data_IF_965410823861
#
_entry.id   IF_965410823861
#
_cell.length_a   1.000
_cell.length_b   1.000
_cell.length_c   1.000
_cell.angle_alpha   90.00
_cell.angle_beta   90.00
_cell.angle_gamma   90.00
#
_symmetry.space_group_name_H-M   'P 1'
#
loop_
_entity.id
_entity.type
_entity.pdbx_description
1 polymer ?
#
# COMPACT_ATOMS: atom_id res chain seq x y z
N UNK A 1 3.14 -34.41 7.57
CA UNK A 1 1.64 -34.14 7.76
C UNK A 1 1.36 -33.48 8.90
N UNK A 2 0.73 -32.72 8.88
CA UNK A 2 0.48 -31.92 9.96
C UNK A 2 -1.17 -32.72 10.23
N UNK A 3 -1.05 -33.18 11.80
CA UNK A 3 -2.36 -34.06 12.13
C UNK A 3 -3.32 -33.33 13.11
N UNK A 4 -4.28 -32.73 12.48
CA UNK A 4 -5.35 -32.07 13.25
C UNK A 4 -6.27 -32.90 14.08
N UNK A 5 -6.37 -33.20 15.68
CA UNK A 5 -7.74 -33.60 16.05
C UNK A 5 -9.04 -32.57 16.12
N UNK A 6 -9.83 -32.72 15.75
CA UNK A 6 -10.78 -31.93 16.81
C UNK A 6 -11.99 -32.73 17.82
N UNK A 7 -12.13 -31.81 18.64
CA UNK A 7 -13.09 -32.23 19.70
C UNK A 7 -14.50 -31.73 19.82
N UNK A 8 -15.68 -32.36 19.22
CA UNK A 8 -17.08 -31.29 19.12
C UNK A 8 -17.33 -30.85 20.53
N UNK A 9 -17.76 -29.92 20.94
CA UNK A 9 -18.24 -29.95 22.24
C UNK A 9 -19.48 -29.45 21.94
N UNK A 10 -21.15 -29.32 22.24
CA UNK A 10 -22.38 -28.94 22.42
C UNK A 10 -22.03 -28.14 23.94
N UNK A 11 -22.60 -26.50 23.27
CA UNK A 11 -22.78 -26.12 24.39
C UNK A 11 -24.01 -25.16 24.60
N UNK A 12 -24.82 -25.35 25.52
CA UNK A 12 -26.59 -24.98 24.56
C UNK A 12 -26.75 -23.69 25.92
N UNK A 13 -27.32 -22.79 24.60
CA UNK A 13 -28.12 -21.91 24.54
C UNK A 13 -27.54 -21.02 24.08
N UNK A 14 -29.39 -20.48 23.45
CA UNK A 14 -29.76 -19.95 22.42
C UNK A 14 -29.31 -19.06 21.35
N UNK A 15 -30.17 -19.69 20.37
CA UNK A 15 -30.61 -19.13 19.03
C UNK A 15 -30.13 -18.33 18.03
N UNK A 16 -29.11 -18.69 16.84
CA UNK A 16 -28.78 -17.72 16.04
C UNK A 16 -27.87 -18.38 15.22
N UNK A 17 -28.17 -18.93 13.74
CA UNK A 17 -27.86 -19.56 12.87
C UNK A 17 -26.43 -19.06 12.27
N UNK A 18 -25.44 -19.57 12.91
CA UNK A 18 -23.93 -19.62 12.16
C UNK A 18 -22.87 -20.57 12.71
N UNK A 19 -22.45 -21.38 11.95
CA UNK A 19 -21.36 -22.53 12.44
C UNK A 19 -20.64 -21.53 13.28
N UNK A 20 -20.73 -21.48 14.74
CA UNK A 20 -19.45 -20.99 15.45
C UNK A 20 -18.15 -21.68 15.34
N UNK A 21 -17.08 -20.19 15.18
CA UNK A 21 -16.25 -20.39 15.08
C UNK A 21 -15.46 -21.68 15.40
N UNK A 22 -14.77 -22.86 14.44
CA UNK A 22 -13.88 -23.85 14.93
C UNK A 22 -12.95 -23.24 15.88
N UNK A 23 -12.97 -23.35 17.44
CA UNK A 23 -11.91 -22.78 18.31
C UNK A 23 -10.43 -23.40 18.10
N UNK A 24 -9.80 -22.83 17.41
CA UNK A 24 -8.62 -23.21 17.17
C UNK A 24 -7.61 -22.99 18.60
N UNK A 25 -7.33 -24.24 19.28
CA UNK A 25 -6.54 -24.06 20.03
C UNK A 25 -5.11 -24.59 19.97
N UNK A 26 -4.15 -23.79 19.40
CA UNK A 26 -2.59 -24.27 19.22
C UNK A 26 -1.97 -24.57 19.87
N UNK A 27 -1.85 -26.40 20.15
CA UNK A 27 -0.49 -26.72 20.59
C UNK A 27 0.51 -26.12 20.64
N UNK A 28 1.02 -25.37 21.79
CA UNK A 28 1.86 -24.75 21.86
C UNK A 28 3.74 -25.68 21.63
N UNK A 29 4.04 -26.01 20.82
CA UNK A 29 4.90 -26.86 19.84
C UNK A 29 6.08 -25.67 20.48
N UNK A 30 6.86 -26.31 21.33
CA UNK A 30 8.02 -25.25 21.63
C UNK A 30 9.04 -25.12 20.64
N UNK A 31 8.86 -24.33 19.88
CA UNK A 31 9.73 -24.12 18.87
C UNK A 31 10.78 -23.00 19.29
N UNK A 32 11.65 -23.29 19.29
CA UNK A 32 13.07 -22.10 19.97
C UNK A 32 12.84 -20.80 18.41
N UNK A 33 12.09 -19.90 19.04
CA UNK A 33 12.39 -18.37 18.03
C UNK A 33 13.65 -17.99 17.03
N UNK A 34 14.38 -18.57 17.32
CA UNK A 34 16.02 -18.55 17.03
C UNK A 34 16.03 -19.85 15.52
N UNK A 35 15.63 -20.75 16.33
CA UNK A 35 15.82 -22.18 15.06
C UNK A 35 14.67 -21.69 13.87
N UNK A 36 13.40 -20.96 14.27
CA UNK A 36 12.19 -20.95 13.07
C UNK A 36 12.67 -19.95 12.43
N UNK A 37 13.33 -18.76 12.63
CA UNK A 37 13.92 -17.92 12.26
C UNK A 37 15.25 -17.94 11.34
N UNK A 38 16.28 -19.06 11.96
CA UNK A 38 17.29 -19.95 10.79
C UNK A 38 16.58 -20.72 9.81
N UNK A 39 15.57 -21.15 10.06
CA UNK A 39 14.60 -21.83 8.81
C UNK A 39 13.75 -21.24 7.84
N UNK A 40 13.26 -19.96 8.27
CA UNK A 40 12.77 -19.29 7.52
C UNK A 40 13.80 -18.78 6.16
N UNK A 41 14.98 -18.19 7.01
CA UNK A 41 15.62 -17.13 6.45
C UNK A 41 16.43 -18.38 5.73
N UNK A 42 17.00 -20.00 5.88
CA UNK A 42 17.61 -20.39 4.76
C UNK A 42 16.56 -20.97 3.56
N UNK A 43 14.96 -20.80 4.15
CA UNK A 43 13.95 -21.30 2.82
C UNK A 43 14.30 -20.08 1.99
N UNK A 44 13.92 -18.62 2.51
CA UNK A 44 13.96 -17.88 1.61
C UNK A 44 15.61 -17.33 0.72
N UNK A 45 16.67 -18.07 1.40
CA UNK A 45 17.80 -17.78 0.54
C UNK A 45 17.86 -19.15 -0.06
N UNK A 46 16.86 -20.49 -0.21
CA UNK A 46 16.57 -21.43 -0.68
C UNK A 46 15.97 -21.40 -2.41
N UNK A 47 15.07 -20.29 -2.48
CA UNK A 47 13.73 -19.54 -3.16
C UNK A 47 13.99 -18.91 -4.01
N UNK A 48 15.44 -17.82 -3.39
CA UNK A 48 15.90 -16.98 -4.27
C UNK A 48 17.36 -17.00 -4.37
N UNK A 49 17.71 -17.77 -5.20
CA UNK A 49 19.27 -18.35 -5.73
C UNK A 49 19.65 -17.77 -6.71
N UNK A 50 19.61 -16.69 -6.47
CA UNK A 50 20.43 -14.95 -7.29
C UNK A 50 21.97 -14.65 -6.55
N UNK A 51 22.61 -15.58 -6.36
CA UNK A 51 23.86 -14.77 -5.74
C UNK A 51 24.23 -13.20 -6.27
N UNK A 52 23.93 -12.38 -5.38
CA UNK A 52 24.25 -10.67 -5.77
C UNK A 52 23.26 -10.36 -6.53
N UNK A 53 22.08 -10.81 -6.81
CA UNK A 53 20.94 -9.85 -7.18
C UNK A 53 20.83 -8.20 -7.04
N UNK A 54 21.19 -8.19 -5.64
CA UNK A 54 21.51 -6.79 -4.78
C UNK A 54 22.15 -5.59 -5.68
N UNK A 55 23.62 -6.52 -5.77
CA UNK A 55 24.91 -5.47 -6.53
C UNK A 55 24.55 -5.85 -8.12
N UNK A 56 23.45 -6.74 -9.15
CA UNK A 56 23.18 -6.72 -10.09
C UNK A 56 22.10 -5.45 -10.48
N UNK A 57 21.72 -5.55 -9.28
CA UNK A 57 20.03 -4.30 -9.74
C UNK A 57 20.72 -3.01 -9.10
N UNK A 58 21.17 -3.03 -8.36
CA UNK A 58 22.36 -1.50 -8.30
C UNK A 58 23.07 -1.07 -9.42
N UNK A 59 23.70 -1.91 -9.97
CA UNK A 59 24.37 -2.09 -10.83
C UNK A 59 23.73 -1.14 -12.27
N UNK A 60 22.14 -2.20 -12.91
CA UNK A 60 21.44 -1.61 -13.90
C UNK A 60 20.74 -0.57 -13.65
N UNK A 61 20.04 -0.45 -11.95
CA UNK A 61 19.42 0.82 -11.64
C UNK A 61 20.62 2.31 -11.59
N UNK A 62 22.01 2.06 -11.86
CA UNK A 62 22.77 2.64 -11.98
C UNK A 62 23.18 3.23 -13.56
N UNK A 63 22.90 2.35 -14.40
CA UNK A 63 22.81 2.78 -15.37
C UNK A 63 22.01 2.64 -16.33
N UNK A 64 20.88 2.60 -15.80
CA UNK A 64 19.52 2.90 -16.50
C UNK A 64 19.16 4.38 -16.49
N UNK A 65 18.86 4.88 -18.18
CA UNK A 65 19.02 6.36 -18.23
C UNK A 65 16.86 7.04 -17.20
N UNK A 66 16.11 6.31 -17.84
CA UNK A 66 15.26 6.72 -17.09
C UNK A 66 15.48 6.53 -15.72
N UNK A 67 15.63 5.65 -15.02
CA UNK A 67 15.86 5.89 -13.34
C UNK A 67 16.80 6.96 -12.81
N UNK A 68 17.76 7.05 -13.88
CA UNK A 68 18.62 8.39 -13.16
C UNK A 68 17.89 9.83 -13.40
N UNK A 69 17.02 9.81 -14.93
CA UNK A 69 16.70 10.84 -14.92
C UNK A 69 15.48 11.39 -13.79
N UNK A 70 14.72 10.16 -13.24
CA UNK A 70 13.55 10.39 -12.63
C UNK A 70 14.03 10.35 -10.66
N UNK A 71 15.77 10.07 -10.45
CA UNK A 71 16.27 9.81 -9.00
C UNK A 71 15.95 11.61 -8.53
N UNK A 72 15.97 11.40 -7.09
CA UNK A 72 16.20 12.58 -6.31
C UNK A 72 17.39 12.88 -5.98
N UNK A 73 17.78 13.91 -6.24
CA UNK A 73 19.42 14.03 -5.98
C UNK A 73 19.44 15.18 -4.41
N UNK A 74 18.27 15.57 -4.04
CA UNK A 74 18.52 16.70 -2.49
C UNK A 74 17.65 16.40 -1.92
N UNK A 75 18.04 15.50 -0.70
CA UNK A 75 17.13 15.19 0.24
C UNK A 75 17.47 16.23 1.67
N UNK A 76 15.71 16.78 1.85
CA UNK A 76 15.36 17.70 2.93
C UNK A 76 15.73 16.92 3.94
N UNK A 77 16.33 17.45 5.53
CA UNK A 77 16.29 16.84 6.62
C UNK A 77 15.19 17.44 7.47
N UNK A 78 14.17 17.02 7.62
CA UNK A 78 13.32 17.57 8.37
C UNK A 78 13.17 16.81 9.74
N UNK A 79 12.96 18.17 10.92
CA UNK A 79 12.83 17.38 12.21
C UNK A 79 11.91 16.13 12.45
N UNK A 80 12.51 15.26 13.28
CA UNK A 80 11.69 14.22 13.90
C UNK A 80 10.66 14.89 15.01
N UNK A 81 9.00 15.11 14.25
CA UNK A 81 8.37 15.44 15.14
C UNK A 81 7.68 14.13 16.02
N UNK A 82 6.73 14.85 17.00
CA UNK A 82 5.89 13.92 17.31
C UNK A 82 4.74 13.31 16.69
N UNK A 83 4.92 11.98 16.31
CA UNK A 83 4.06 10.78 15.72
C UNK A 83 2.75 10.42 16.58
N UNK A 84 1.58 11.11 15.72
CA UNK A 84 0.50 11.02 16.15
C UNK A 84 0.09 9.25 16.06
N UNK A 85 -0.30 8.13 17.45
CA UNK A 85 -0.31 6.74 17.18
C UNK A 85 -0.55 6.79 15.70
N UNK A 86 -0.56 5.84 15.01
CA UNK A 86 -0.97 5.47 13.91
C UNK A 86 -2.69 4.60 13.90
N UNK A 87 -3.35 5.70 12.92
CA UNK A 87 -5.01 4.95 12.88
C UNK A 87 -4.97 3.77 12.72
N UNK A 88 -5.75 3.04 12.91
CA UNK A 88 -5.94 1.09 12.74
C UNK A 88 -5.69 1.70 11.01
N UNK A 89 -5.81 0.21 10.33
CA UNK A 89 -5.69 -0.27 9.10
C UNK A 89 -6.79 0.17 8.09
N UNK A 90 -5.99 1.16 7.07
CA UNK A 90 -7.34 1.42 6.37
C UNK A 90 -7.95 2.77 6.84
N UNK A 91 -7.80 3.60 8.12
CA UNK A 91 -8.43 4.29 8.43
C UNK A 91 -8.07 5.48 8.21
N UNK A 92 -7.07 6.00 7.70
CA UNK A 92 -6.88 7.47 7.06
C UNK A 92 -5.69 6.96 5.39
N UNK A 93 -6.60 7.91 5.13
CA UNK A 93 -5.88 7.17 3.32
C UNK A 93 -5.72 8.67 2.94
N UNK A 94 -4.70 8.85 1.73
CA UNK A 94 -4.34 9.88 1.40
C UNK A 94 -4.87 9.74 -0.31
N UNK A 95 -5.06 10.90 -0.89
CA UNK A 95 -5.51 10.43 -2.56
C UNK A 95 -4.98 12.16 -2.99
N UNK A 96 -3.77 11.66 -4.14
CA UNK A 96 -3.17 12.76 -4.75
C UNK A 96 -3.03 12.22 -6.61
N UNK A 97 -3.64 13.09 -7.79
CA UNK A 97 -3.54 12.90 -8.98
C UNK A 97 -1.78 12.96 -9.43
N UNK A 98 -1.53 12.53 -10.48
CA UNK A 98 -0.65 12.38 -11.49
C UNK A 98 -0.99 12.30 -13.04
N UNK A 99 -0.52 13.48 -13.30
CA UNK A 99 -0.69 13.66 -14.81
C UNK A 99 -0.17 15.16 -15.33
N UNK A 100 -0.01 15.33 -16.76
CA UNK A 100 -0.69 14.19 -17.49
C UNK A 100 0.70 13.64 -18.12
N UNK A 101 0.41 12.06 -18.22
CA UNK A 101 1.59 10.95 -18.24
C UNK A 101 1.33 11.14 -19.79
N UNK A 102 1.94 10.39 -20.38
CA UNK A 102 2.07 9.81 -21.96
C UNK A 102 0.90 9.11 -22.00
N UNK A 103 -0.08 9.26 -23.07
CA UNK A 103 -1.46 7.95 -23.65
C UNK A 103 -0.93 6.59 -22.98
N UNK A 104 -1.49 6.03 -22.63
CA UNK A 104 -1.48 4.58 -22.93
C UNK A 104 -2.96 3.56 -22.23
N UNK A 105 -3.64 3.20 -23.39
CA UNK A 105 -4.56 2.54 -23.20
C UNK A 105 -6.08 3.31 -22.71
N UNK A 106 -5.59 4.61 -23.58
CA UNK A 106 -6.61 5.58 -23.67
C UNK A 106 -6.54 6.78 -21.54
N UNK A 107 -5.49 6.48 -21.18
CA UNK A 107 -5.50 6.78 -19.72
C UNK A 107 -4.07 7.65 -19.81
N UNK A 108 -4.35 9.05 -19.31
CA UNK A 108 -3.12 10.07 -19.56
C UNK A 108 -3.16 10.62 -17.63
N UNK A 109 -3.90 9.87 -17.02
CA UNK A 109 -3.78 10.35 -15.18
C UNK A 109 -3.95 9.24 -14.57
N UNK A 110 -3.52 9.13 -13.37
CA UNK A 110 -3.32 7.93 -12.11
C UNK A 110 -3.83 8.87 -10.80
N UNK A 111 -4.55 8.56 -10.93
CA UNK A 111 -5.42 8.35 -8.99
C UNK A 111 -4.41 7.66 -8.07
N UNK A 112 -3.65 8.09 -7.34
CA UNK A 112 -2.99 7.45 -6.47
C UNK A 112 -3.45 7.13 -4.95
N UNK A 113 -3.50 6.33 -4.62
CA UNK A 113 -4.00 6.22 -2.69
C UNK A 113 -3.03 5.12 -1.99
N UNK A 114 -2.46 6.45 -0.86
CA UNK A 114 -1.59 5.96 0.08
C UNK A 114 -2.44 5.75 1.36
N UNK A 115 -2.22 4.22 2.32
CA UNK A 115 -2.54 4.54 3.50
C UNK A 115 -1.68 4.70 4.86
N UNK A 116 -2.09 5.01 5.39
CA UNK A 116 -1.41 5.74 6.10
C UNK A 116 -0.56 5.13 7.43
N UNK A 117 -1.37 3.70 7.83
CA UNK A 117 -0.82 3.31 8.74
C UNK A 117 0.56 2.18 8.67
N UNK A 118 0.01 1.00 7.54
CA UNK A 118 0.92 0.34 6.73
C UNK A 118 1.30 0.62 5.26
N UNK A 119 1.16 1.95 5.05
CA UNK A 119 1.80 2.47 3.72
C UNK A 119 1.41 2.01 2.03
N UNK A 120 0.18 0.77 2.35
CA UNK A 120 -0.72 0.48 1.37
C UNK A 120 -0.80 1.64 0.03
N UNK A 121 0.01 0.99 -0.94
CA UNK A 121 -0.38 1.93 -1.93
C UNK A 121 -1.23 1.08 -3.03
N UNK A 122 -2.03 2.37 -3.65
CA UNK A 122 -2.69 1.99 -4.54
C UNK A 122 -2.60 2.88 -5.78
N UNK A 123 -2.73 2.37 -7.34
CA UNK A 123 -2.26 3.53 -8.81
C UNK A 123 -3.81 2.67 -9.72
N UNK A 124 -4.46 3.88 -10.00
CA UNK A 124 -5.55 3.59 -10.77
C UNK A 124 -5.83 4.36 -11.93
N UNK A 125 -5.18 4.11 -12.88
CA UNK A 125 -4.99 5.28 -14.40
C UNK A 125 -6.64 5.83 -14.75
N UNK A 126 -6.53 6.48 -14.74
CA UNK A 126 -7.79 7.49 -15.23
C UNK A 126 -7.51 8.33 -16.78
N UNK A 127 -8.66 8.34 -17.62
CA UNK A 127 -8.33 9.63 -18.81
C UNK A 127 -8.58 10.63 -18.80
N UNK A 128 -9.41 11.09 -17.39
CA UNK A 128 -9.66 12.71 -16.87
C UNK A 128 -9.78 12.30 -15.63
N UNK A 129 -9.65 13.95 -15.27
CA UNK A 129 -9.32 14.11 -13.66
C UNK A 129 -10.49 14.84 -13.33
N UNK A 130 -11.75 14.43 -14.22
CA UNK A 130 -13.03 15.13 -13.60
C UNK A 130 -13.12 15.12 -11.88
N UNK A 131 -14.15 15.51 -10.86
CA UNK A 131 -14.62 14.80 -9.62
C UNK A 131 -15.44 13.63 -9.78
N UNK A 132 -15.98 13.46 -10.75
CA UNK A 132 -16.95 12.48 -10.71
C UNK A 132 -16.44 10.84 -11.50
N UNK A 133 -15.68 11.01 -12.07
CA UNK A 133 -14.10 10.20 -12.32
C UNK A 133 -13.31 9.86 -11.14
N UNK A 134 -12.91 10.76 -10.38
CA UNK A 134 -12.27 10.51 -9.25
C UNK A 134 -13.06 9.67 -8.43
N UNK A 135 -14.25 9.97 -8.24
CA UNK A 135 -14.87 9.35 -6.93
C UNK A 135 -15.30 8.41 -7.20
N UNK A 136 -16.07 7.95 -8.70
CA UNK A 136 -16.14 6.72 -9.07
C UNK A 136 -14.64 5.69 -8.87
N UNK A 137 -13.68 5.68 -9.67
CA UNK A 137 -12.47 5.23 -9.28
C UNK A 137 -11.92 5.08 -7.97
N UNK A 138 -12.20 5.88 -6.63
CA UNK A 138 -11.79 6.00 -5.73
C UNK A 138 -12.99 4.85 -5.08
N UNK A 139 -14.35 5.04 -5.10
CA UNK A 139 -15.43 3.88 -4.60
C UNK A 139 -14.89 2.32 -5.36
N UNK A 140 -14.81 2.10 -6.26
CA UNK A 140 -14.41 0.82 -7.20
C UNK A 140 -13.31 0.48 -6.72
N UNK A 141 -11.88 1.14 -6.60
CA UNK A 141 -10.68 0.43 -6.26
C UNK A 141 -10.58 0.22 -4.79
N UNK A 142 -10.73 1.84 -3.84
CA UNK A 142 -10.41 1.51 -2.75
C UNK A 142 -11.46 0.95 -1.61
N UNK A 143 -12.72 2.18 -1.79
CA UNK A 143 -14.10 1.00 -0.91
C UNK A 143 -14.61 -0.14 -0.95
N UNK A 144 -14.73 -0.10 -2.09
CA UNK A 144 -15.11 -1.68 -2.59
C UNK A 144 -14.38 -2.73 -2.33
N UNK A 145 -12.77 -2.48 -1.82
CA UNK A 145 -11.90 -3.58 -1.31
C UNK A 145 -11.23 -3.84 -0.12
N UNK A 146 -11.46 -2.42 0.59
CA UNK A 146 -10.91 -2.01 1.90
C UNK A 146 -12.01 -1.66 2.63
N UNK A 147 -12.78 -1.29 2.33
CA UNK A 147 -14.20 -0.80 3.01
C UNK A 147 -13.40 0.65 3.25
N UNK A 148 -14.60 1.51 3.75
CA UNK A 148 -14.73 3.15 4.17
C UNK A 148 -13.62 3.58 5.15
N UNK A 149 -12.79 4.46 4.79
CA UNK A 149 -11.90 4.88 5.37
C UNK A 149 -12.82 5.99 6.84
N UNK A 150 -11.90 5.80 7.62
CA UNK A 150 -12.85 7.19 8.53
C UNK A 150 -12.45 8.50 8.18
N UNK A 151 -11.13 8.81 7.57
CA UNK A 151 -10.34 10.39 7.21
C UNK A 151 -9.74 9.84 5.75
N UNK A 152 -10.17 10.70 4.85
CA UNK A 152 -9.52 11.24 3.76
C UNK A 152 -8.86 12.48 3.03
N UNK A 153 -7.75 12.25 3.44
CA UNK A 153 -6.71 13.35 2.77
C UNK A 153 -6.53 13.81 1.51
N UNK A 154 -7.06 14.35 0.79
CA UNK A 154 -6.21 15.06 -0.25
C UNK A 154 -5.89 16.64 -0.12
N UNK A 155 -5.15 16.71 -1.42
CA UNK A 155 -4.47 18.15 -1.90
C UNK A 155 -5.65 18.95 -1.60
N UNK A 156 -4.89 20.56 -2.32
CA UNK A 156 -6.10 21.51 -2.41
C UNK A 156 -6.75 21.71 -4.45
N UNK A 157 -6.73 20.62 -4.78
CA UNK A 157 -7.00 20.45 -6.49
C UNK A 157 -8.52 21.07 -6.40
N UNK A 158 -9.08 21.32 -7.39
CA UNK A 158 -10.60 21.77 -7.91
C UNK A 158 -11.13 20.37 -7.68
N UNK A 159 -10.59 19.25 -8.41
CA UNK A 159 -11.50 17.79 -8.23
C UNK A 159 -11.52 17.30 -7.42
N UNK A 160 -10.76 17.54 -5.93
CA UNK A 160 -10.92 17.10 -4.97
C UNK A 160 -11.91 17.87 -3.27
N UNK A 161 -12.45 19.37 -4.35
CA UNK A 161 -12.80 20.07 -3.34
C UNK A 161 -14.38 20.24 -4.26
N UNK A 162 -14.36 19.71 -4.90
CA UNK A 162 -16.15 19.42 -5.41
C UNK A 162 -17.15 18.47 -4.86
N UNK A 163 -18.65 19.06 -5.31
CA UNK A 163 -19.38 18.45 -4.25
C UNK A 163 -19.74 17.69 -4.64
N UNK A 164 -18.63 16.53 -5.65
CA UNK A 164 -19.31 14.93 -6.06
C UNK A 164 -18.18 14.15 -4.65
N UNK A 165 -17.26 14.86 -4.76
CA UNK A 165 -16.65 14.00 -3.57
C UNK A 165 -16.36 14.49 -2.43
N UNK A 166 -17.56 15.22 -1.72
CA UNK A 166 -17.90 15.98 -0.86
C UNK A 166 -19.47 14.82 -0.43
N UNK A 167 -20.28 14.60 -1.69
CA UNK A 167 -21.25 14.18 -1.39
C UNK A 167 -20.95 12.54 -1.19
N UNK A 168 -20.14 11.92 -1.64
CA UNK A 168 -19.47 10.60 -1.56
C UNK A 168 -18.73 10.43 -0.32
N UNK A 169 -18.06 11.55 0.09
CA UNK A 169 -17.90 11.53 1.74
C UNK A 169 -18.53 11.60 2.55
N UNK A 170 -19.89 12.46 2.43
CA UNK A 170 -20.98 12.50 3.59
C UNK A 170 -21.69 11.01 3.55
N UNK A 171 -21.80 10.34 2.62
CA UNK A 171 -23.14 9.44 2.08
C UNK A 171 -22.08 8.37 2.58
N UNK A 172 -20.78 7.66 2.49
CA UNK A 172 -19.58 6.99 3.25
C UNK A 172 -19.37 6.96 4.26
N UNK A 173 -19.52 8.24 5.13
CA UNK A 173 -19.72 9.07 6.29
C UNK A 173 -17.68 8.78 6.32
N UNK A 174 -17.24 9.61 5.61
CA UNK A 174 -15.83 9.85 5.13
C UNK A 174 -15.70 11.56 6.08
N UNK A 175 -14.39 11.44 7.03
CA UNK A 175 -14.14 12.63 7.81
C UNK A 175 -12.97 12.98 5.93
N UNK A 176 -13.27 14.14 5.11
CA UNK A 176 -12.95 14.66 4.26
C UNK A 176 -11.90 15.54 4.56
N UNK A 177 -10.79 15.88 4.71
CA UNK A 177 -9.89 16.79 4.73
C UNK A 177 -8.58 17.52 3.89
N UNK A 178 -8.67 18.37 3.71
CA UNK A 178 -7.46 19.10 2.78
C UNK A 178 -6.35 19.20 3.32
N UNK A 179 -5.23 18.70 2.71
CA UNK A 179 -3.70 19.14 3.52
C UNK A 179 -3.61 21.00 3.76
N UNK A 180 -3.45 21.14 5.09
CA UNK A 180 -2.97 22.32 5.39
C UNK A 180 -1.43 22.37 5.24
N UNK A 181 -0.94 23.80 5.39
CA UNK A 181 0.63 23.60 5.94
C UNK A 181 1.31 23.02 6.79
N UNK A 182 0.11 23.01 7.99
CA UNK A 182 0.77 23.02 9.33
C UNK A 182 0.92 21.53 9.86
N UNK A 183 1.06 20.44 9.11
CA UNK A 183 1.61 18.98 9.83
C UNK A 183 2.92 18.52 8.65
N UNK A 184 3.64 19.04 8.84
CA UNK A 184 4.62 18.74 7.97
C UNK A 184 5.44 17.10 7.91
N UNK A 185 5.39 16.66 9.65
CA UNK A 185 6.01 15.04 10.17
C UNK A 185 5.08 14.28 9.56
N UNK A 186 2.84 14.40 9.98
CA UNK A 186 2.60 13.68 9.31
C UNK A 186 2.21 13.53 7.68
N UNK A 187 2.49 14.27 6.95
CA UNK A 187 2.39 14.56 5.59
C UNK A 187 3.52 13.92 4.87
N UNK A 188 4.66 14.36 6.08
CA UNK A 188 5.75 14.00 5.14
C UNK A 188 6.20 12.73 5.20
N UNK A 189 5.86 11.95 5.46
CA UNK A 189 6.20 9.84 5.10
C UNK A 189 5.24 9.69 4.10
N UNK A 190 4.00 10.17 4.08
CA UNK A 190 2.74 9.83 2.90
C UNK A 190 3.59 10.77 1.72
N UNK A 191 3.72 12.25 2.23
CA UNK A 191 4.30 13.31 1.03
C UNK A 191 5.45 12.41 0.51
N UNK A 192 6.33 11.42 0.94
CA UNK A 192 7.76 10.64 0.67
C UNK A 192 7.20 9.60 -0.38
N UNK A 193 6.10 8.91 0.08
CA UNK A 193 5.80 7.93 -0.50
C UNK A 193 4.72 8.13 -2.21
N UNK A 194 3.80 8.68 -2.32
CA UNK A 194 3.66 9.60 -3.24
C UNK A 194 4.54 10.20 -4.17
N UNK A 195 5.74 10.80 -4.05
CA UNK A 195 7.10 10.70 -4.57
C UNK A 195 7.68 9.35 -4.96
N UNK A 196 8.27 8.56 -4.25
CA UNK A 196 8.82 7.51 -4.35
C UNK A 196 7.95 6.69 -5.74
N UNK A 197 6.72 6.55 -5.59
CA UNK A 197 5.46 6.20 -6.73
C UNK A 197 5.47 6.91 -7.97
N UNK A 198 5.37 8.33 -7.91
CA UNK A 198 5.39 9.17 -8.93
C UNK A 198 7.24 8.85 -9.58
N UNK A 199 7.93 8.89 -8.95
CA UNK A 199 9.46 7.92 -9.32
C UNK A 199 9.67 7.49 -10.43
N UNK A 200 8.81 6.25 -9.60
CA UNK A 200 9.02 4.47 -10.57
C UNK A 200 7.79 4.68 -11.27
N UNK A 201 6.79 5.55 -11.34
CA UNK A 201 5.82 5.28 -12.40
C UNK A 201 6.59 6.72 -13.83
N UNK A 202 7.03 7.93 -13.47
CA UNK A 202 8.15 8.39 -14.39
C UNK A 202 9.15 7.45 -15.01
N UNK A 203 9.48 6.73 -14.47
CA UNK A 203 11.28 5.39 -14.65
C UNK A 203 10.36 4.90 -15.81
N UNK A 204 8.96 4.37 -15.52
CA UNK A 204 8.30 3.41 -16.73
C UNK A 204 7.25 4.15 -17.06
N UNK A 205 7.95 5.75 -18.00
CA UNK A 205 7.10 5.95 -18.68
C UNK A 205 7.03 5.92 -19.88
N UNK A 206 7.12 4.86 -20.56
CA UNK A 206 7.03 4.26 -21.96
C UNK A 206 5.14 4.27 -22.64
N UNK A 207 5.25 3.99 -23.85
CA UNK A 207 3.57 3.94 -24.84
C UNK A 207 2.89 2.82 -23.28
N UNK A 208 3.38 1.78 -22.56
CA UNK A 208 2.86 0.83 -21.87
C UNK A 208 2.86 1.07 -20.00
N UNK A 209 2.62 2.22 -19.86
CA UNK A 209 2.76 2.50 -18.26
C UNK A 209 2.01 2.27 -17.58
N UNK A 210 0.75 1.41 -17.97
CA UNK A 210 -0.51 0.81 -17.30
C UNK A 210 0.13 -0.62 -17.07
N UNK A 211 0.67 -1.11 -18.28
CA UNK A 211 1.02 -2.52 -18.05
C UNK A 211 2.61 -2.74 -17.42
N UNK A 212 2.97 -1.85 -16.98
CA UNK A 212 4.25 -1.64 -15.69
C UNK A 212 3.55 -2.19 -14.22
N UNK A 213 2.04 -1.09 -14.28
CA UNK A 213 1.64 -0.47 -12.94
C UNK A 213 1.87 -1.85 -12.31
N UNK A 214 0.83 -3.07 -12.06
CA UNK A 214 0.99 -4.12 -11.30
C UNK A 214 2.67 -4.95 -10.77
N UNK A 215 3.52 -4.29 -11.63
CA UNK A 215 4.93 -4.94 -11.43
C UNK A 215 5.40 -3.41 -10.48
N UNK A 216 5.12 -2.61 -10.95
CA UNK A 216 5.76 -1.42 -9.66
C UNK A 216 5.00 -1.51 -8.60
N UNK A 217 3.82 -1.56 -8.28
CA UNK A 217 3.11 -1.82 -7.19
C UNK A 217 3.34 -3.21 -6.39
N UNK A 218 3.75 -4.31 -6.94
CA UNK A 218 4.57 -5.50 -5.92
C UNK A 218 5.59 -5.65 -5.73
N UNK A 219 6.82 -4.32 -6.50
CA UNK A 219 8.11 -4.26 -5.87
C UNK A 219 7.53 -3.06 -4.58
N UNK A 220 7.17 -2.04 -4.69
CA UNK A 220 7.10 -1.43 -3.59
C UNK A 220 6.20 -1.95 -2.62
N UNK A 221 5.12 -2.75 -2.52
CA UNK A 221 4.77 -3.19 -1.63
C UNK A 221 5.37 -4.48 -0.94
N UNK A 222 6.29 -4.94 -1.82
CA UNK A 222 7.35 -6.16 -0.83
C UNK A 222 8.74 -5.90 -0.74
N UNK A 223 8.77 -4.46 -1.01
CA UNK A 223 10.21 -3.89 -0.50
C UNK A 223 9.99 -3.74 0.78
N UNK A 224 11.03 -4.42 1.69
CA UNK A 224 11.38 -4.06 3.09
C UNK A 224 11.68 -2.49 3.76
N UNK A 225 10.73 -2.04 3.81
CA UNK A 225 10.89 -0.97 5.00
C UNK A 225 11.88 -0.39 6.17
N UNK A 226 12.80 0.46 5.80
CA UNK A 226 14.26 0.79 6.96
C UNK A 226 13.83 1.14 8.39
N UNK A 227 12.22 1.73 8.45
CA UNK A 227 11.84 2.07 9.92
C UNK A 227 11.26 0.74 10.57
N UNK A 228 10.69 -0.20 9.92
CA UNK A 228 10.57 -1.26 11.10
C UNK A 228 10.50 -2.77 10.43
N UNK A 229 11.75 -2.82 9.48
CA UNK A 229 12.01 -4.26 8.92
C UNK A 229 11.03 -5.20 8.36
N UNK A 230 9.85 -4.90 7.75
CA UNK A 230 8.98 -5.16 7.02
C UNK A 230 8.42 -5.10 5.76
N UNK A 231 8.23 -5.51 5.18
CA UNK A 231 7.31 -5.37 3.56
C UNK A 231 6.16 -4.68 4.23
N UNK A 232 5.45 -3.85 3.28
CA UNK A 232 4.33 -3.23 3.12
C UNK A 232 3.12 -4.53 3.12
N UNK A 233 3.81 -5.20 2.44
CA UNK A 233 2.78 -6.71 2.03
C UNK A 233 2.70 -7.44 3.12
N UNK A 234 3.30 -7.84 4.54
CA UNK A 234 3.32 -8.67 5.33
C UNK A 234 2.50 -7.44 6.32
N UNK A 235 3.09 -6.20 6.84
CA UNK A 235 1.75 -5.46 7.39
C UNK A 235 0.55 -6.11 6.98
N UNK A 236 0.14 -5.33 5.94
CA UNK A 236 -1.54 -5.50 5.59
C UNK A 236 -1.86 -7.41 5.46
N UNK A 237 -0.90 -8.00 4.65
CA UNK A 237 -1.51 -10.39 4.47
C UNK A 237 -1.12 -10.70 6.06
N UNK A 238 -0.50 -9.89 6.76
CA UNK A 238 0.37 -10.92 7.97
C UNK A 238 1.56 -12.28 7.59
N UNK A 239 1.67 -12.06 6.08
CA UNK A 239 2.77 -12.94 5.94
C UNK A 239 3.61 -12.02 4.59
N UNK A 240 4.25 -12.65 3.95
CA UNK A 240 5.85 -12.42 2.65
C UNK A 240 4.59 -12.71 1.45
N UNK A 241 3.97 -11.81 0.57
CA UNK A 241 4.44 -12.84 -0.61
C UNK A 241 4.97 -12.92 -1.61
N UNK A 242 4.69 -14.42 -1.97
CA UNK A 242 5.32 -14.90 -3.13
C UNK A 242 5.38 -14.12 -3.87
N UNK A 243 6.75 -13.97 -4.56
CA UNK A 243 7.44 -13.26 -6.17
C UNK A 243 7.73 -14.25 -6.93
N UNK A 244 6.77 -13.84 -8.46
CA UNK A 244 6.96 -14.86 -9.48
C UNK A 244 8.13 -14.86 -9.79
#
# INVERSE_FOLDING_TARGET
MIKFSYTVVHIPGKELFAPDALSRNPQKVPYKREELEAEIDAFIKSVIRWPSIKKYVQLWTRTCIPCQKAKINRHTKTKLGDFEVPSGRFCVVHIDLIGPLPPSRGNIYCLTCIERFSNWMEAIPLDNISADTVARAFYSNWIARFGTPHKLITDRGTQFRSETLQTLSKICGIKLQHTTVYHPACNGKVERLHRTLKTALKAHNNLSWIDTLPKVLLGLRTAIQEDNNHSIAQIVYGESLRLP
#
